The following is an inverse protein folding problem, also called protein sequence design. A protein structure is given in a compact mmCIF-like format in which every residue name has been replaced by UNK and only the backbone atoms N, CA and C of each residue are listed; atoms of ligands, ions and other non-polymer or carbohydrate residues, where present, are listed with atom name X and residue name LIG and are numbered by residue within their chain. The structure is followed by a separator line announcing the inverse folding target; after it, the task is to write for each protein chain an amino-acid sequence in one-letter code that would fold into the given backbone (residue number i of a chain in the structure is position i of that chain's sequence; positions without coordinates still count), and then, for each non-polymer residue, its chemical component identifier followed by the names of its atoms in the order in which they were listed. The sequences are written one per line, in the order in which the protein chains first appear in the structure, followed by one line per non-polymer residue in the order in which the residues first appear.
data_IF_874162623443
#
_entry.id   IF_874162623443
#
_cell.length_a   1.000
_cell.length_b   1.000
_cell.length_c   1.000
_cell.angle_alpha   90.00
_cell.angle_beta   90.00
_cell.angle_gamma   90.00
#
_symmetry.space_group_name_H-M   'P 1'
#
loop_
_entity.id
_entity.type
_entity.pdbx_description
1 polymer ?
#
# COMPACT_ATOMS: atom_id res chain seq x y z
N UNK A 1 -28.12 -16.42 4.34
CA UNK A 1 -26.63 -15.42 3.63
C UNK A 1 -25.62 -16.54 3.41
N UNK A 2 -25.58 -16.53 2.08
CA UNK A 2 -24.75 -17.67 1.21
C UNK A 2 -23.55 -17.52 1.05
N UNK A 3 -22.51 -18.23 1.80
CA UNK A 3 -21.40 -17.88 1.58
C UNK A 3 -20.85 -18.03 -0.24
N UNK A 4 -20.70 -17.30 -0.79
CA UNK A 4 -20.27 -17.58 -2.17
C UNK A 4 -18.35 -17.99 -1.84
N UNK A 5 -18.41 -19.13 -2.24
CA UNK A 5 -16.65 -20.10 -2.12
C UNK A 5 -17.07 -19.22 -3.62
N UNK A 6 -15.90 -18.28 -4.00
CA UNK A 6 -15.37 -18.23 -4.98
C UNK A 6 -13.93 -19.01 -5.18
N UNK A 7 -14.64 -20.13 -5.74
CA UNK A 7 -13.36 -21.08 -6.58
C UNK A 7 -12.64 -20.10 -7.66
N UNK A 8 -11.04 -20.22 -6.89
CA UNK A 8 -9.88 -19.36 -7.66
C UNK A 8 -9.83 -20.53 -8.60
N UNK A 9 -10.09 -19.83 -9.65
CA UNK A 9 -9.22 -20.37 -11.10
C UNK A 9 -7.74 -20.13 -10.98
N UNK A 10 -6.87 -21.06 -10.62
CA UNK A 10 -5.69 -20.79 -10.76
C UNK A 10 -5.46 -20.56 -12.34
N UNK A 11 -5.88 -19.04 -12.88
CA UNK A 11 -5.17 -18.72 -14.26
C UNK A 11 -3.64 -18.76 -14.06
N UNK A 12 -3.10 -19.07 -15.15
CA UNK A 12 -1.68 -18.82 -15.16
C UNK A 12 -1.24 -17.89 -14.75
N UNK A 13 -0.71 -17.50 -13.61
CA UNK A 13 -0.94 -15.85 -13.07
C UNK A 13 0.65 -16.55 -12.34
N UNK A 14 1.24 -15.15 -11.98
CA UNK A 14 2.45 -14.60 -11.71
C UNK A 14 2.08 -14.83 -9.99
N UNK A 15 3.24 -15.72 -9.44
CA UNK A 15 3.25 -15.76 -7.87
C UNK A 15 2.93 -14.53 -6.64
N UNK A 16 2.09 -15.51 -6.41
CA UNK A 16 1.90 -14.23 -5.25
C UNK A 16 3.05 -12.97 -4.38
N UNK A 17 2.57 -11.55 -4.29
CA UNK A 17 3.70 -11.38 -3.09
C UNK A 17 3.85 -11.80 -1.87
N UNK A 18 2.62 -12.12 -1.65
CA UNK A 18 2.62 -12.51 -0.15
C UNK A 18 1.94 -13.85 0.19
N UNK A 19 2.43 -14.84 0.78
CA UNK A 19 1.90 -16.15 1.28
C UNK A 19 0.72 -16.01 2.24
N UNK A 20 0.64 -15.33 3.40
CA UNK A 20 -0.67 -14.82 3.92
C UNK A 20 -2.08 -14.29 2.76
N UNK A 21 -1.57 -13.08 2.53
CA UNK A 21 -3.07 -12.21 1.77
C UNK A 21 -2.85 -12.32 0.26
N UNK A 22 -1.68 -13.11 -0.30
CA UNK A 22 -2.07 -13.38 -2.03
C UNK A 22 -1.36 -11.57 -2.29
N UNK A 23 -2.07 -11.45 -3.28
CA UNK A 23 -2.00 -10.02 -4.17
C UNK A 23 -2.92 -9.27 -3.57
N UNK A 24 -3.64 -9.28 -2.53
CA UNK A 24 -5.26 -8.25 -2.56
C UNK A 24 -4.73 -6.89 -1.93
N UNK A 25 -3.51 -6.38 -1.90
CA UNK A 25 -3.36 -5.34 -1.71
C UNK A 25 -3.53 -4.59 -3.24
N UNK A 26 -3.41 -4.88 -4.30
CA UNK A 26 -3.10 -4.47 -5.59
C UNK A 26 -5.09 -4.43 -5.86
N UNK A 27 -5.14 -5.95 -6.02
CA UNK A 27 -6.95 -5.75 -6.42
C UNK A 27 -7.88 -4.66 -5.57
N UNK A 28 -7.43 -4.82 -4.37
CA UNK A 28 -8.29 -3.62 -3.40
C UNK A 28 -8.22 -2.02 -3.70
N UNK A 29 -6.81 -1.86 -4.31
CA UNK A 29 -6.22 -0.09 -4.95
C UNK A 29 -6.36 -0.18 -6.17
N UNK A 30 -5.82 -0.75 -6.81
CA UNK A 30 -6.05 -0.18 -8.21
C UNK A 30 -6.91 -1.28 -9.54
N UNK A 31 -7.46 -2.36 -8.81
CA UNK A 31 -8.30 -3.15 -9.59
C UNK A 31 -7.30 -3.56 -11.31
N UNK A 32 -6.23 -3.82 -10.73
CA UNK A 32 -5.25 -4.17 -11.42
C UNK A 32 -4.91 -5.41 -11.45
N UNK A 33 -4.28 -5.97 -12.73
CA UNK A 33 -3.87 -7.33 -12.72
C UNK A 33 -2.41 -7.27 -12.07
N UNK A 34 -1.85 -8.17 -11.29
CA UNK A 34 -0.33 -8.32 -10.73
C UNK A 34 0.45 -8.57 -12.00
N UNK A 35 0.30 -9.22 -13.27
CA UNK A 35 1.12 -9.50 -14.02
C UNK A 35 1.08 -8.38 -14.78
N UNK A 36 0.77 -6.88 -14.83
CA UNK A 36 0.80 -5.62 -15.45
C UNK A 36 1.50 -4.66 -14.73
N UNK A 37 1.95 -4.77 -13.69
CA UNK A 37 2.59 -4.32 -12.75
C UNK A 37 4.26 -4.91 -12.66
N UNK A 38 5.09 -3.99 -12.40
CA UNK A 38 6.11 -4.32 -12.03
C UNK A 38 6.51 -4.43 -10.57
N UNK A 39 7.81 -5.44 -9.95
CA UNK A 39 7.52 -6.04 -8.91
C UNK A 39 8.16 -4.67 -8.12
N UNK A 40 8.52 -4.21 -8.02
CA UNK A 40 8.53 -3.00 -6.95
C UNK A 40 7.62 -1.99 -6.46
N UNK A 41 6.33 -2.09 -7.96
CA UNK A 41 5.45 -1.61 -7.81
C UNK A 41 4.73 -2.53 -6.55
N UNK A 42 4.22 -4.02 -6.88
CA UNK A 42 3.67 -4.75 -6.36
C UNK A 42 4.17 -4.96 -4.75
N UNK A 43 5.65 -4.49 -4.63
CA UNK A 43 6.06 -5.24 -3.04
C UNK A 43 5.96 -3.51 -2.35
N UNK A 44 5.41 -2.46 -2.80
CA UNK A 44 5.58 -1.04 -2.55
C UNK A 44 3.87 -1.26 -1.79
N UNK A 45 2.98 -1.03 -2.82
CA UNK A 45 1.67 -1.12 -2.77
C UNK A 45 1.34 -2.29 -1.47
N UNK A 46 2.05 -3.40 -1.75
CA UNK A 46 1.70 -4.52 -0.39
C UNK A 46 2.06 -4.12 0.28
N UNK A 47 3.08 -3.64 0.65
CA UNK A 47 3.74 -3.00 2.45
C UNK A 47 2.73 -2.02 3.00
N UNK A 48 2.50 -0.72 1.93
CA UNK A 48 2.07 0.38 2.42
C UNK A 48 0.53 -0.11 3.06
N UNK A 49 -0.08 -1.00 2.02
CA UNK A 49 -1.49 -1.67 2.50
C UNK A 49 -1.71 -2.61 3.99
N UNK A 50 -0.45 -3.33 4.37
CA UNK A 50 0.00 -4.28 5.54
C UNK A 50 -0.03 -2.98 6.63
N UNK A 51 0.72 -2.14 6.32
CA UNK A 51 1.37 -1.21 7.42
C UNK A 51 -0.43 -0.47 7.91
N UNK A 52 -1.08 0.16 7.09
CA UNK A 52 -2.44 0.42 6.77
C UNK A 52 -3.54 -0.26 7.65
N UNK A 53 -3.12 -1.92 7.82
CA UNK A 53 -4.17 -2.94 8.34
C UNK A 53 -4.03 -2.54 9.80
N UNK A 54 -2.56 -2.16 10.15
CA UNK A 54 -1.85 -2.63 11.52
C UNK A 54 -2.58 -1.90 12.00
N UNK A 55 -1.92 -0.35 11.55
CA UNK A 55 -2.05 1.01 12.04
C UNK A 55 -3.45 1.14 12.85
N UNK A 56 -4.32 0.41 11.51
CA UNK A 56 -5.84 0.92 12.24
C UNK A 56 -6.66 -0.10 13.31
N UNK A 57 -5.44 -1.18 14.00
CA UNK A 57 -6.03 -2.15 14.98
C UNK A 57 -5.48 -1.12 16.28
N UNK A 58 -6.14 -0.24 16.75
CA UNK A 58 -6.35 0.60 17.75
C UNK A 58 -6.83 -0.25 18.89
N UNK A 59 -5.63 0.21 20.32
CA UNK A 59 -4.58 1.14 20.58
C UNK A 59 -3.25 0.21 20.06
N UNK A 60 -2.51 1.09 20.07
CA UNK A 60 -1.24 0.44 19.56
C UNK A 60 -0.12 0.79 20.45
N UNK A 61 0.88 0.13 20.61
CA UNK A 61 1.90 0.80 21.93
C UNK A 61 2.91 1.59 21.02
N UNK A 62 4.10 2.10 22.00
CA UNK A 62 4.46 3.41 21.66
C UNK A 62 6.07 2.27 20.54
N UNK A 63 6.65 1.37 20.96
CA UNK A 63 7.16 0.65 20.51
C UNK A 63 6.87 0.00 19.04
N UNK A 64 4.91 -0.43 19.07
CA UNK A 64 4.99 -0.94 17.59
C UNK A 64 4.22 -0.02 16.87
N UNK A 65 4.85 1.42 17.25
CA UNK A 65 4.23 2.27 16.40
C UNK A 65 6.14 3.18 15.66
N UNK A 66 6.56 2.66 16.59
CA UNK A 66 7.80 3.74 16.39
C UNK A 66 8.32 2.14 14.57
N UNK A 67 8.42 0.66 15.35
CA UNK A 67 8.67 0.12 14.31
C UNK A 67 7.64 0.15 12.88
N UNK A 68 5.88 0.33 13.34
CA UNK A 68 5.85 0.74 11.91
C UNK A 68 6.35 1.81 11.24
N UNK A 69 6.67 3.65 11.87
CA UNK A 69 7.34 4.21 11.27
C UNK A 69 8.60 4.09 10.18
N UNK A 70 9.32 2.67 11.16
CA UNK A 70 10.39 1.89 10.09
C UNK A 70 9.98 1.27 8.89
N UNK A 71 9.22 0.54 8.87
CA UNK A 71 7.81 0.37 8.09
C UNK A 71 7.73 1.51 6.92
N UNK A 72 6.97 2.41 6.92
CA UNK A 72 6.71 3.44 6.46
C UNK A 72 8.15 4.10 5.48
N UNK A 73 9.28 4.14 6.26
CA UNK A 73 10.46 4.65 5.62
C UNK A 73 11.19 3.61 4.58
N UNK A 74 11.14 2.25 4.89
CA UNK A 74 11.28 1.11 3.92
C UNK A 74 10.87 1.36 2.74
N UNK A 75 9.34 0.53 3.00
CA UNK A 75 8.96 0.79 1.61
C UNK A 75 8.73 2.10 0.47
N UNK A 76 8.80 3.23 1.50
CA UNK A 76 9.23 4.61 0.79
C UNK A 76 10.41 4.87 -0.14
N UNK A 77 11.56 4.02 0.69
CA UNK A 77 12.82 4.36 0.15
C UNK A 77 12.62 3.11 -0.93
N UNK A 78 11.94 1.64 -1.35
CA UNK A 78 11.74 1.05 -2.41
C UNK A 78 12.88 0.64 -3.30
N UNK A 79 13.75 0.03 -1.89
CA UNK A 79 14.86 -1.15 -1.97
C UNK A 79 14.73 -1.74 -0.79
N UNK A 80 14.46 -3.12 -2.35
CA UNK A 80 13.89 -4.51 -1.72
C UNK A 80 15.10 -5.57 -1.90
N UNK A 81 14.98 -6.95 -1.32
CA UNK A 81 16.04 -7.89 -1.22
C UNK A 81 15.49 -8.41 -2.98
N UNK A 82 16.50 -8.78 -3.37
CA UNK A 82 16.54 -9.43 -4.38
C UNK A 82 17.19 -11.03 -4.60
N UNK A 83 17.15 -12.17 -5.90
CA UNK A 83 17.27 -13.05 -6.04
C UNK A 83 18.29 -13.23 -6.94
N UNK A 84 20.01 -14.01 -6.54
CA UNK A 84 20.44 -13.86 -7.68
C UNK A 84 20.64 -14.93 -8.34
N UNK A 85 20.61 -16.10 -8.27
CA UNK A 85 20.32 -17.26 -8.97
C UNK A 85 18.89 -17.98 -9.19
N UNK A 86 18.97 -18.49 -10.17
CA UNK A 86 16.98 -19.12 -10.77
C UNK A 86 16.10 -19.40 -10.33
N UNK A 87 15.40 -19.18 -9.90
CA UNK A 87 14.39 -19.89 -8.90
C UNK A 87 13.17 -19.81 -9.67
N UNK A 88 12.86 -20.87 -9.99
CA UNK A 88 11.07 -20.72 -10.70
C UNK A 88 10.20 -20.44 -10.05
N UNK A 89 10.16 -19.93 -8.80
CA UNK A 89 9.17 -19.99 -7.56
C UNK A 89 9.48 -18.62 -6.51
N UNK A 90 8.61 -17.48 -6.42
CA UNK A 90 9.29 -16.68 -5.41
C UNK A 90 9.30 -16.80 -4.26
N UNK A 91 10.36 -16.47 -3.66
CA UNK A 91 10.35 -17.31 -2.51
C UNK A 91 11.12 -15.78 -1.21
N UNK A 92 10.76 -15.87 0.05
CA UNK A 92 11.45 -14.76 1.15
C UNK A 92 12.82 -15.11 0.97
N UNK A 93 13.33 -13.52 1.06
CA UNK A 93 14.60 -13.37 1.71
C UNK A 93 15.07 -12.43 2.45
N UNK A 94 15.78 -12.85 3.64
CA UNK A 94 15.59 -11.79 5.00
C UNK A 94 16.91 -11.17 4.70
N UNK A 95 17.99 -10.97 4.07
CA UNK A 95 19.18 -10.12 4.00
C UNK A 95 19.43 -10.52 2.27
N UNK A 96 19.68 -9.75 1.48
CA UNK A 96 20.01 -10.04 0.08
C UNK A 96 21.91 -10.57 -0.09
N UNK A 97 22.05 -11.00 -1.39
CA UNK A 97 23.90 -10.81 -1.41
C UNK A 97 24.22 -9.06 -1.35
N UNK A 98 23.28 -7.97 -1.27
CA UNK A 98 23.65 -6.57 -1.71
C UNK A 98 23.89 -5.91 -0.36
N UNK A 99 22.99 -6.86 0.93
CA UNK A 99 22.73 -6.68 2.07
C UNK A 99 21.56 -5.78 2.48
N UNK A 100 20.80 -5.54 1.37
CA UNK A 100 19.36 -5.31 1.53
C UNK A 100 18.48 -6.66 2.34
N UNK A 101 18.10 -5.52 3.91
CA UNK A 101 17.22 -6.67 4.55
C UNK A 101 15.82 -6.69 3.80
N UNK A 102 14.97 -6.83 4.37
CA UNK A 102 13.47 -7.51 4.23
C UNK A 102 12.76 -6.42 5.04
N UNK A 103 12.09 -6.19 5.08
CA UNK A 103 10.66 -5.47 5.87
C UNK A 103 11.24 -5.70 7.37
N UNK A 104 10.68 -6.95 7.74
CA UNK A 104 10.92 -7.52 9.29
C UNK A 104 12.04 -7.30 9.56
N UNK A 105 13.21 -7.09 8.92
CA UNK A 105 14.68 -7.32 9.17
C UNK A 105 14.76 -5.67 9.77
N UNK A 106 14.27 -5.44 8.66
CA UNK A 106 14.81 -3.62 8.38
C UNK A 106 14.07 -2.94 9.86
N UNK A 107 13.16 -3.76 10.36
CA UNK A 107 12.60 -3.01 11.71
C UNK A 107 13.22 -3.25 12.58
N UNK A 108 13.50 -4.42 12.78
CA UNK A 108 14.60 -5.22 13.84
C UNK A 108 15.68 -4.61 13.89
N UNK A 109 16.63 -4.21 12.11
CA UNK A 109 18.06 -3.53 12.33
C UNK A 109 17.42 -1.88 13.24
N UNK A 110 16.25 -1.53 12.65
CA UNK A 110 16.13 -0.13 13.40
C UNK A 110 15.13 0.15 14.70
N UNK A 111 15.58 -1.05 15.32
CA UNK A 111 14.94 -1.03 16.94
C UNK A 111 16.32 -1.19 17.67
N UNK A 112 16.28 -0.20 18.62
CA UNK A 112 17.57 -0.26 19.39
C UNK A 112 17.79 -1.11 20.35
N UNK A 113 19.38 -1.98 20.62
CA UNK A 113 19.62 -2.79 21.63
C UNK A 113 19.43 -4.37 20.00
N UNK A 114 18.92 -4.40 18.87
CA UNK A 114 18.60 -5.33 17.86
C UNK A 114 18.94 -5.36 16.95
N UNK A 115 20.24 -4.42 16.39
CA UNK A 115 20.88 -4.46 15.50
C UNK A 115 21.52 -5.47 15.02
N UNK A 116 21.93 -6.53 16.23
CA UNK A 116 22.65 -7.56 15.36
C UNK A 116 21.38 -8.59 15.03
N UNK A 117 20.32 -8.25 15.25
CA UNK A 117 19.67 -9.51 15.37
C UNK A 117 19.65 -10.13 13.94
N UNK A 118 18.99 -9.10 12.87
CA UNK A 118 18.54 -9.50 11.46
C UNK A 118 20.21 -10.55 11.27
N UNK A 119 21.31 -10.05 11.02
CA UNK A 119 22.67 -11.21 10.41
C UNK A 119 22.41 -12.43 11.37
N UNK A 120 22.25 -12.59 12.65
CA UNK A 120 22.02 -13.47 13.42
C UNK A 120 20.48 -14.48 12.86
N UNK A 121 19.49 -14.02 12.27
CA UNK A 121 18.46 -14.69 12.00
C UNK A 121 18.96 -15.24 10.35
N UNK A 122 19.38 -14.32 9.60
CA UNK A 122 19.84 -14.80 8.33
C UNK A 122 20.71 -15.68 7.66
N UNK A 123 21.78 -15.55 8.92
CA UNK A 123 22.66 -16.96 8.92
C UNK A 123 21.96 -18.19 8.97
N UNK A 124 20.69 -18.59 9.38
CA UNK A 124 19.84 -19.42 9.56
C UNK A 124 18.70 -19.91 8.87
N UNK A 125 18.28 -18.66 8.56
CA UNK A 125 16.88 -18.34 7.97
C UNK A 125 16.55 -17.39 6.91
N UNK A 126 17.73 -17.54 5.92
CA UNK A 126 17.77 -16.66 4.92
C UNK A 126 16.70 -16.63 4.10
N UNK A 127 16.65 -18.02 3.99
CA UNK A 127 14.80 -18.31 2.80
C UNK A 127 13.73 -19.12 4.02
N UNK A 128 13.88 -18.53 5.00
CA UNK A 128 12.46 -19.09 5.50
C UNK A 128 11.29 -18.00 5.99
N UNK A 129 9.96 -18.59 6.10
CA UNK A 129 8.74 -17.27 6.32
C UNK A 129 9.09 -17.40 7.77
N UNK A 130 8.69 -16.06 8.28
CA UNK A 130 8.57 -15.42 9.36
C UNK A 130 7.56 -16.92 10.67
N UNK A 131 6.60 -17.24 10.58
CA UNK A 131 6.09 -18.45 11.23
C UNK A 131 6.52 -19.02 11.45
N UNK A 132 8.05 -19.80 10.13
CA UNK A 132 8.95 -20.92 10.40
C UNK A 132 9.55 -20.66 11.40
N UNK A 133 10.11 -19.42 11.18
CA UNK A 133 11.27 -18.52 12.44
C UNK A 133 10.61 -18.57 14.02
N UNK A 134 9.79 -17.76 13.82
CA UNK A 134 9.16 -17.76 14.90
C UNK A 134 8.58 -18.97 15.89
N UNK A 135 8.27 -20.15 15.26
CA UNK A 135 8.07 -21.52 15.69
C UNK A 135 9.63 -22.59 15.89
N UNK A 136 11.03 -21.90 15.61
CA UNK A 136 12.29 -22.67 16.25
C UNK A 136 12.69 -22.41 17.11
N UNK A 137 13.47 -23.38 17.62
CA UNK A 137 14.40 -23.46 18.96
C UNK A 137 14.78 -22.09 19.16
N UNK A 138 15.30 -20.96 17.86
CA UNK A 138 15.74 -19.58 18.29
C UNK A 138 14.83 -18.72 18.32
N UNK A 139 14.97 -18.14 19.86
CA UNK A 139 13.85 -17.50 20.46
C UNK A 139 14.49 -15.98 19.98
N UNK A 140 15.52 -15.79 19.52
CA UNK A 140 15.37 -14.08 19.43
C UNK A 140 14.44 -13.37 18.35
N UNK A 141 13.94 -14.05 17.35
CA UNK A 141 12.62 -13.44 16.89
C UNK A 141 11.57 -12.90 17.83
N UNK A 142 11.40 -14.35 18.59
CA UNK A 142 10.00 -14.36 19.53
C UNK A 142 10.44 -12.89 20.98
N UNK A 143 11.50 -13.00 20.89
CA UNK A 143 12.02 -11.96 22.09
C UNK A 143 11.81 -10.28 21.55
N UNK A 144 12.20 -9.72 20.38
CA UNK A 144 11.88 -8.73 19.78
C UNK A 144 10.51 -8.73 19.64
N UNK A 145 9.93 -9.52 18.68
CA UNK A 145 8.33 -9.76 18.90
C UNK A 145 7.62 -9.00 20.30
N UNK A 146 7.83 -9.93 20.94
CA UNK A 146 7.40 -9.62 22.56
C UNK A 146 7.13 -7.87 23.07
N UNK A 147 8.65 -7.88 22.70
CA UNK A 147 9.12 -6.38 23.05
C UNK A 147 8.16 -5.45 22.05
N UNK A 148 8.19 -5.51 20.96
CA UNK A 148 7.70 -4.54 20.19
C UNK A 148 6.08 -5.02 19.65
N UNK A 149 5.44 -6.13 20.70
CA UNK A 149 4.05 -6.30 20.04
C UNK A 149 3.43 -6.59 19.11
N UNK A 150 4.50 -7.26 18.41
CA UNK A 150 3.79 -8.34 17.15
C UNK A 150 3.40 -9.39 17.10
N UNK A 151 2.71 -9.69 16.72
CA UNK A 151 2.71 -10.93 16.51
C UNK A 151 3.01 -11.99 14.99
N UNK A 152 3.01 -13.32 14.83
CA UNK A 152 3.42 -13.85 14.26
C UNK A 152 2.59 -13.76 12.64
N UNK A 153 1.17 -13.64 12.82
CA UNK A 153 0.31 -12.89 11.78
C UNK A 153 0.83 -11.59 10.69
N UNK A 154 0.95 -10.92 11.70
CA UNK A 154 1.25 -9.59 11.42
C UNK A 154 2.20 -9.87 10.42
N UNK A 155 3.78 -9.93 11.37
CA UNK A 155 5.24 -10.32 10.23
C UNK A 155 5.00 -10.59 9.42
N UNK A 156 4.21 -12.15 9.39
CA UNK A 156 3.93 -12.60 8.23
C UNK A 156 3.03 -12.29 7.01
N UNK A 157 2.29 -11.25 7.47
CA UNK A 157 1.86 -10.54 6.30
C UNK A 157 2.55 -9.56 6.01
N UNK A 158 3.61 -9.08 6.82
CA UNK A 158 4.93 -7.80 6.66
C UNK A 158 5.41 -8.70 5.32
N UNK A 159 6.02 -9.64 5.68
CA UNK A 159 7.12 -10.45 5.11
C UNK A 159 6.37 -10.72 3.43
N UNK A 160 7.05 -9.99 2.36
CA UNK A 160 7.26 -10.12 1.27
C UNK A 160 8.09 -11.44 0.78
N UNK A 161 7.52 -12.40 -0.35
CA UNK A 161 8.59 -13.16 -1.25
C UNK A 161 9.02 -12.35 -1.98
N UNK A 162 9.58 -12.68 -3.17
CA UNK A 162 10.67 -12.07 -4.07
C UNK A 162 10.78 -12.50 -5.47
N UNK A 163 10.81 -12.26 -6.54
CA UNK A 163 11.50 -12.84 -8.01
C UNK A 163 12.72 -12.96 -8.32
N UNK A 164 12.62 -13.86 -8.81
CA UNK A 164 14.16 -13.69 -9.57
C UNK A 164 14.30 -12.71 -10.65
N UNK A 165 14.78 -11.97 -10.83
CA UNK A 165 15.15 -11.32 -11.85
C UNK A 165 15.96 -11.90 -12.90
N UNK A 166 15.32 -12.44 -13.76
CA UNK A 166 16.21 -12.97 -15.14
C UNK A 166 16.86 -11.13 -15.84
N UNK A 167 17.76 -10.98 -15.69
CA UNK A 167 17.97 -9.31 -15.81
C UNK A 167 18.04 -9.55 -17.69
N UNK A 168 17.55 -10.70 -18.44
CA UNK A 168 17.12 -10.31 -19.66
C UNK A 168 15.43 -10.55 -19.60
N UNK A 169 14.72 -10.46 -18.72
CA UNK A 169 13.50 -10.32 -18.58
C UNK A 169 12.95 -9.04 -17.95
N UNK A 170 13.72 -8.63 -17.23
CA UNK A 170 13.18 -7.47 -16.50
C UNK A 170 13.61 -6.07 -17.83
N UNK A 171 14.49 -6.12 -18.35
CA UNK A 171 14.86 -5.09 -19.61
C UNK A 171 13.84 -5.36 -20.29
N UNK A 172 13.37 -6.53 -21.30
CA UNK A 172 11.97 -6.91 -22.11
C UNK A 172 10.83 -6.05 -21.29
N UNK A 173 10.50 -6.50 -20.17
CA UNK A 173 9.39 -6.10 -19.18
C UNK A 173 9.15 -4.27 -18.83
N UNK A 174 10.43 -3.90 -18.38
CA UNK A 174 10.70 -2.28 -18.58
C UNK A 174 10.15 -1.63 -19.91
N UNK A 175 10.77 -2.22 -20.98
CA UNK A 175 10.76 -1.71 -22.37
C UNK A 175 9.42 -1.33 -22.67
N UNK A 176 8.43 -2.59 -22.55
CA UNK A 176 7.16 -2.86 -22.64
C UNK A 176 6.38 -2.01 -22.00
N UNK A 177 6.54 -2.09 -20.85
CA UNK A 177 5.80 -1.39 -19.57
C UNK A 177 5.97 0.41 -20.17
N UNK A 178 7.31 0.66 -20.50
CA UNK A 178 7.08 1.96 -20.93
C UNK A 178 6.78 2.29 -22.48
N UNK A 179 6.54 1.47 -23.32
CA UNK A 179 5.38 1.42 -24.75
C UNK A 179 4.49 1.74 -24.17
N UNK A 180 3.64 0.78 -23.57
CA UNK A 180 2.21 1.20 -22.89
C UNK A 180 2.24 2.00 -22.35
N UNK A 181 3.10 2.99 -21.52
CA UNK A 181 2.53 4.43 -20.87
C UNK A 181 2.61 5.65 -21.86
N UNK A 182 3.71 5.08 -22.94
CA UNK A 182 3.77 6.46 -24.25
C UNK A 182 2.56 6.51 -24.74
N UNK A 183 2.02 4.82 -25.61
CA UNK A 183 0.58 4.49 -25.92
C UNK A 183 -0.54 5.50 -25.73
N UNK A 184 -0.41 5.49 -23.96
CA UNK A 184 -1.39 5.83 -23.27
C UNK A 184 -1.91 7.12 -23.17
N UNK A 185 -0.22 8.23 -22.91
CA UNK A 185 -0.09 9.81 -23.39
C UNK A 185 -0.14 10.10 -24.80
N UNK A 186 0.04 9.10 -25.63
CA UNK A 186 0.01 9.65 -27.59
C UNK A 186 -1.75 9.65 -27.17
N UNK A 187 -2.44 8.90 -26.40
CA UNK A 187 -3.99 8.64 -26.87
C UNK A 187 -4.80 9.67 -26.79
N UNK A 188 -4.48 9.89 -24.90
CA UNK A 188 -4.36 11.20 -24.22
C UNK A 188 -4.62 12.77 -24.98
N UNK A 189 -3.86 12.88 -25.71
CA UNK A 189 -3.54 13.90 -26.41
C UNK A 189 -3.79 14.31 -27.89
N UNK A 190 -4.61 12.82 -28.52
CA UNK A 190 -5.72 12.76 -29.98
C UNK A 190 -6.94 13.00 -29.30
N UNK A 191 -7.19 12.18 -27.85
CA UNK A 191 -8.50 12.68 -27.76
C UNK A 191 -8.84 14.28 -26.99
N UNK A 192 -8.00 14.78 -26.43
CA UNK A 192 -7.63 15.98 -26.43
C UNK A 192 -7.71 17.73 -27.50
N UNK A 193 -7.25 16.60 -28.78
CA UNK A 193 -7.09 17.31 -29.94
C UNK A 193 -8.70 17.48 -30.55
N UNK A 194 -9.28 16.00 -30.34
CA UNK A 194 -10.39 15.64 -31.17
C UNK A 194 -11.37 16.63 -30.56
N UNK A 195 -10.89 16.87 -29.11
CA UNK A 195 -12.29 18.18 -28.43
C UNK A 195 -12.25 19.62 -28.54
N UNK A 196 -10.97 19.87 -29.14
CA UNK A 196 -10.69 20.74 -29.76
C UNK A 196 -11.38 21.19 -30.70
N UNK A 197 -11.26 20.40 -31.80
CA UNK A 197 -11.83 20.32 -33.06
C UNK A 197 -13.29 20.95 -33.26
N UNK A 198 -13.86 20.54 -32.41
CA UNK A 198 -15.75 20.33 -32.66
C UNK A 198 -16.22 21.79 -32.07
N UNK A 199 -15.69 22.47 -31.73
CA UNK A 199 -15.90 23.83 -31.28
C UNK A 199 -16.59 25.09 -32.26
N UNK A 200 -17.04 24.80 -32.76
CA UNK A 200 -17.25 26.02 -34.56
C UNK A 200 -18.47 25.12 -35.29
N UNK A 201 -19.72 25.48 -34.48
CA UNK A 201 -20.89 25.31 -35.41
C UNK A 201 -22.01 26.28 -34.31
N UNK A 202 -21.98 28.00 -34.86
CA UNK A 202 -22.45 28.59 -33.86
C UNK A 202 -24.11 28.58 -34.95
N UNK A 203 -24.88 28.22 -34.55
CA UNK A 203 -26.58 28.08 -35.73
C UNK A 203 -26.59 29.24 -36.01
N UNK A 204 -27.44 30.09 -37.07
CA UNK A 204 -27.57 31.19 -37.73
C UNK A 204 -28.75 31.88 -37.12
N UNK A 205 -28.41 33.00 -36.54
CA UNK A 205 -29.27 34.00 -36.01
C UNK A 205 -30.57 34.69 -36.96
N UNK A 206 -31.85 34.06 -36.68
CA UNK A 206 -33.04 35.02 -37.48
C UNK A 206 -32.84 36.06 -36.40
N UNK A 207 -33.30 37.31 -37.39
CA UNK A 207 -33.58 38.49 -36.68
C UNK A 207 -35.00 38.67 -36.10
N UNK A 208 -34.93 39.30 -35.53
CA UNK A 208 -36.29 39.81 -34.40
C UNK A 208 -36.50 40.87 -35.12
N UNK A 209 -38.08 41.44 -35.28
CA UNK A 209 -38.43 42.03 -35.50
C UNK A 209 -39.14 42.95 -33.90
N UNK A 210 -38.89 44.33 -33.44
CA UNK A 210 -39.08 45.55 -32.73
C UNK A 210 -40.65 45.42 -31.77
N UNK A 211 -40.43 45.41 -30.54
CA UNK A 211 -41.64 46.09 -30.11
C UNK A 211 -41.46 46.01 -28.39
N UNK A 212 -41.37 46.96 -27.54
CA UNK A 212 -42.02 47.67 -26.72
C UNK A 212 -41.44 46.89 -25.08
N UNK A 213 -40.83 47.86 -24.86
CA UNK A 213 -40.48 48.39 -22.79
C UNK A 213 -41.78 48.40 -22.24
N UNK A 214 -42.02 48.49 -21.00
CA UNK A 214 -40.97 48.70 -19.77
C UNK A 214 -41.71 47.47 -18.90
N UNK A 215 -40.87 48.21 -17.26
CA UNK A 215 -40.74 47.76 -16.29
C UNK A 215 -40.40 46.94 -15.41
N UNK A 216 -38.94 47.49 -14.74
CA UNK A 216 -38.98 47.49 -13.47
C UNK A 216 -39.50 45.69 -12.46
N UNK A 217 -38.74 45.19 -11.78
CA UNK A 217 -38.68 45.49 -10.57
C UNK A 217 -37.65 44.99 -9.97
N UNK A 218 -36.38 45.62 -9.12
CA UNK A 218 -35.77 45.47 -7.61
C UNK A 218 -36.49 44.23 -6.93
N UNK A 219 -35.36 42.96 -6.51
CA UNK A 219 -35.47 43.09 -5.17
C UNK A 219 -33.95 42.39 -4.60
N UNK A 220 -33.28 42.92 -4.13
CA UNK A 220 -31.99 42.19 -3.12
C UNK A 220 -32.62 41.35 -1.80
N UNK A 221 -31.50 40.59 -1.64
CA UNK A 221 -31.91 40.58 -0.11
C UNK A 221 -30.84 38.57 -0.14
N UNK A 222 -29.97 37.97 0.68
CA UNK A 222 -29.64 38.22 1.80
C UNK A 222 -30.56 36.61 2.35
N UNK A 223 -29.80 35.53 3.17
CA UNK A 223 -28.80 35.78 4.22
C UNK A 223 -28.56 34.15 4.42
N UNK A 224 -27.53 33.75 4.36
CA UNK A 224 -26.37 33.37 5.77
C UNK A 224 -27.44 33.04 6.65
N UNK A 225 -26.77 31.79 6.83
CA UNK A 225 -27.11 30.63 8.00
C UNK A 225 -26.24 30.18 8.93
N UNK A 226 -25.26 30.39 10.32
CA UNK A 226 -24.56 30.49 10.60
C UNK A 226 -25.23 29.75 12.27
N UNK A 227 -25.20 28.88 12.56
CA UNK A 227 -24.84 28.29 13.89
C UNK A 227 -24.01 27.46 14.52
N UNK A 228 -23.41 28.19 15.38
CA UNK A 228 -22.57 27.45 16.71
C UNK A 228 -23.62 27.12 17.70
N UNK A 229 -22.66 26.22 18.74
CA UNK A 229 -22.80 26.18 19.88
C UNK A 229 -22.43 24.80 20.70
N UNK A 230 -21.12 24.83 21.20
CA UNK A 230 -20.87 25.09 23.05
C UNK A 230 -21.37 23.72 23.71
N UNK A 231 -20.75 22.89 24.17
CA UNK A 231 -19.41 22.98 25.10
C UNK A 231 -20.28 22.75 26.67
N UNK A 232 -19.20 22.40 27.68
CA UNK A 232 -19.37 21.85 29.02
C UNK A 232 -20.07 20.60 29.25
N UNK A 233 -19.83 19.80 30.40
CA UNK A 233 -18.59 19.90 31.83
C UNK A 233 -19.66 18.83 32.59
N UNK A 234 -18.73 17.75 32.88
CA UNK A 234 -17.98 18.21 34.64
C UNK A 234 -17.93 16.52 35.41
N UNK A 235 -16.27 16.30 35.55
CA UNK A 235 -16.16 16.02 37.34
C UNK A 235 -17.34 15.03 37.67
N UNK A 236 -16.92 13.61 39.04
CA UNK A 236 -15.88 14.28 39.32
C UNK A 236 -16.16 11.90 40.54
N UNK A 237 -14.69 12.10 41.27
CA UNK A 237 -14.62 11.47 42.10
C UNK A 237 -14.89 10.15 42.70
N UNK A 238 -14.21 8.85 43.57
CA UNK A 238 -13.83 8.73 44.65
C UNK A 238 -14.32 7.11 44.59
N UNK A 239 -13.88 6.21 45.73
CA UNK A 239 -12.42 6.25 46.37
C UNK A 239 -12.46 4.77 46.92
N UNK A 240 -11.32 4.29 47.27
CA UNK A 240 -11.34 3.39 48.49
C UNK A 240 -11.55 2.29 49.38
N UNK A 241 -11.51 0.96 49.41
CA UNK A 241 -12.00 0.71 50.35
C UNK A 241 -10.40 -0.69 50.54
N UNK A 242 -10.13 -0.73 51.70
CA UNK A 242 -9.08 -1.64 52.79
C UNK A 242 -9.07 -3.12 52.57
N UNK A 243 -7.63 -3.66 52.90
CA UNK A 243 -7.49 -5.14 53.88
C UNK A 243 -6.67 -5.87 52.46
#
# INVERSE_FOLDING_TARGET
MIIMLKLYSTTEGRDPVNKIIGDSSLENKFDHNPNDVNEQFRIRTHLEYVENIIRNQSPLSLMKLNALNHLNEYWKRGQFPTHNHFQQQRLPRFIDHNGIHCAAGYMILKSPGFEYLPNKINARYEYSFIDQIANSTDNHLNKWMNMYEFNVNELSMIQPTYEFLNRRQSEKRDMSSKEQSQVKNNSLDEKEKLSQSTKVIQPPTISKPDRRQPEERDISSKEQFQVKNNSLDEEEKSSQSTK
#
